data_IF_819243352004
#
_entry.id   IF_819243352004
#
_cell.length_a   1.000
_cell.length_b   1.000
_cell.length_c   1.000
_cell.angle_alpha   90.00
_cell.angle_beta   90.00
_cell.angle_gamma   90.00
#
_symmetry.space_group_name_H-M   'P 1'
#
loop_
_entity.id
_entity.type
_entity.pdbx_description
1 polymer ?
#
# COMPACT_ATOMS: atom_id res chain seq x y z
N UNK A 1 5.82 -20.79 31.19
CA UNK A 1 6.60 -21.05 30.05
C UNK A 1 6.99 -19.92 29.51
N UNK A 2 8.39 -19.95 29.17
CA UNK A 2 9.14 -18.56 28.64
C UNK A 2 9.42 -19.31 27.15
N UNK A 3 8.89 -18.30 26.42
CA UNK A 3 8.41 -18.54 24.85
C UNK A 3 10.17 -17.98 24.19
N UNK A 4 11.22 -18.78 24.06
CA UNK A 4 12.90 -18.49 23.43
C UNK A 4 12.10 -17.94 21.85
N UNK A 5 11.77 -17.20 21.26
CA UNK A 5 11.55 -16.90 19.93
C UNK A 5 13.41 -16.32 19.54
N UNK A 6 13.41 -17.49 18.55
CA UNK A 6 14.69 -17.31 18.00
C UNK A 6 14.93 -16.34 16.43
N UNK A 7 15.62 -15.68 16.91
CA UNK A 7 15.72 -14.74 15.84
C UNK A 7 16.54 -15.38 14.22
N UNK A 8 15.76 -15.79 13.60
CA UNK A 8 16.77 -16.04 12.22
C UNK A 8 16.81 -14.66 11.76
N UNK A 9 18.17 -14.20 11.60
CA UNK A 9 18.25 -13.60 10.76
C UNK A 9 18.55 -13.96 9.14
N UNK A 10 17.09 -13.22 9.01
CA UNK A 10 16.77 -13.08 7.28
C UNK A 10 18.03 -12.65 6.34
N UNK A 11 18.65 -13.29 5.40
CA UNK A 11 19.83 -12.63 4.69
C UNK A 11 18.52 -11.79 4.29
N UNK A 12 18.96 -10.52 3.90
CA UNK A 12 18.76 -9.52 2.91
C UNK A 12 18.87 -10.49 2.02
N UNK A 13 18.17 -10.87 0.61
CA UNK A 13 18.47 -11.21 -0.71
C UNK A 13 18.54 -9.47 -1.46
N UNK A 14 19.51 -8.74 -1.07
CA UNK A 14 19.25 -7.55 -2.23
C UNK A 14 20.20 -7.92 -3.32
N UNK A 15 19.23 -7.65 -4.58
CA UNK A 15 19.27 -7.80 -6.50
C UNK A 15 20.85 -7.12 -6.30
N UNK A 16 22.18 -7.27 -6.75
CA UNK A 16 23.51 -6.43 -6.57
C UNK A 16 23.26 -5.70 -7.99
N UNK A 17 21.54 -5.11 -8.84
CA UNK A 17 21.76 -4.40 -9.70
C UNK A 17 21.25 -3.10 -9.27
N UNK A 18 20.86 -3.09 -7.50
CA UNK A 18 20.11 -1.90 -7.07
C UNK A 18 21.06 -0.86 -6.99
N UNK A 19 22.48 -1.15 -7.34
CA UNK A 19 23.52 -0.36 -7.37
C UNK A 19 23.41 1.37 -8.56
N UNK A 20 22.42 1.08 -9.44
CA UNK A 20 22.21 2.39 -10.19
C UNK A 20 21.22 3.27 -9.20
N UNK A 21 22.22 4.62 -8.91
CA UNK A 21 21.11 5.36 -8.27
C UNK A 21 20.15 5.75 -9.17
N UNK A 22 18.96 4.99 -9.25
CA UNK A 22 17.66 5.88 -10.14
C UNK A 22 17.26 6.87 -8.97
N UNK A 23 17.80 7.83 -9.66
CA UNK A 23 16.86 9.01 -9.01
C UNK A 23 15.84 8.57 -8.47
N UNK A 24 14.73 8.87 -7.16
CA UNK A 24 13.70 8.07 -6.85
C UNK A 24 12.82 8.59 -7.29
N UNK A 25 12.09 8.16 -8.24
CA UNK A 25 10.90 9.09 -9.18
C UNK A 25 10.66 8.87 -8.06
N UNK A 26 9.83 10.55 -8.07
CA UNK A 26 8.82 11.11 -7.35
C UNK A 26 7.60 10.17 -7.07
N UNK A 27 7.15 9.15 -6.34
CA UNK A 27 6.03 8.71 -6.59
C UNK A 27 4.79 9.24 -7.36
N UNK A 28 4.28 9.00 -8.37
CA UNK A 28 3.25 9.55 -9.15
C UNK A 28 1.77 9.44 -8.01
N UNK A 29 1.61 10.75 -7.95
CA UNK A 29 0.83 10.85 -6.67
C UNK A 29 -0.31 10.94 -7.16
N UNK A 30 -0.99 11.28 -8.73
CA UNK A 30 -1.89 11.05 -9.79
C UNK A 30 -2.56 9.96 -9.95
N UNK A 31 -3.83 9.24 -9.87
CA UNK A 31 -4.63 8.47 -10.12
C UNK A 31 -5.17 8.92 -11.67
N UNK A 32 -4.59 7.77 -12.60
CA UNK A 32 -4.57 7.78 -14.04
C UNK A 32 -6.20 8.23 -14.40
N UNK A 33 -6.16 9.15 -15.35
CA UNK A 33 -7.86 9.45 -15.77
C UNK A 33 -8.57 7.89 -16.38
N UNK A 34 -7.73 7.02 -16.84
CA UNK A 34 -8.71 5.64 -17.08
C UNK A 34 -8.87 4.96 -15.50
N UNK A 35 -8.80 5.02 -14.89
CA UNK A 35 -9.55 4.33 -13.90
C UNK A 35 -10.38 4.77 -13.00
N UNK A 36 -11.43 4.24 -14.23
CA UNK A 36 -12.90 4.44 -13.52
C UNK A 36 -13.47 3.30 -12.41
N UNK A 37 -14.62 3.79 -11.72
CA UNK A 37 -15.20 2.74 -10.86
C UNK A 37 -16.27 2.23 -11.37
N UNK A 38 -16.65 0.47 -12.26
CA UNK A 38 -17.76 0.16 -12.06
C UNK A 38 -18.71 0.82 -10.77
N UNK A 39 -19.67 0.75 -10.81
CA UNK A 39 -21.23 0.75 -10.11
C UNK A 39 -21.11 0.00 -8.89
N UNK A 40 -20.74 -1.27 -9.51
CA UNK A 40 -20.61 -2.25 -7.84
C UNK A 40 -19.08 -2.48 -7.34
N UNK A 41 -18.47 -1.63 -7.65
CA UNK A 41 -16.96 -1.74 -7.07
C UNK A 41 -17.19 -0.13 -6.03
N UNK A 42 -18.00 0.90 -6.96
CA UNK A 42 -17.90 2.25 -5.53
C UNK A 42 -19.30 1.81 -4.89
N UNK A 43 -20.45 0.42 -5.08
CA UNK A 43 -21.39 -0.02 -3.93
C UNK A 43 -20.39 -0.36 -3.06
N UNK A 44 -19.42 -1.36 -3.56
CA UNK A 44 -18.49 -2.40 -2.43
C UNK A 44 -18.10 -1.16 -1.27
N UNK A 45 -17.42 0.43 -1.56
CA UNK A 45 -16.97 1.14 -0.77
C UNK A 45 -17.51 2.12 -0.55
N UNK A 46 -18.76 2.18 -0.68
CA UNK A 46 -19.87 2.96 -0.15
C UNK A 46 -20.76 2.01 0.90
N UNK A 47 -20.70 0.54 1.27
CA UNK A 47 -20.73 -0.21 2.45
C UNK A 47 -19.74 -0.02 3.46
N UNK A 48 -18.52 0.30 3.34
CA UNK A 48 -17.42 0.65 4.14
C UNK A 48 -17.00 1.86 4.93
N UNK A 49 -18.11 2.84 3.77
CA UNK A 49 -17.56 4.28 4.08
C UNK A 49 -18.40 4.37 5.54
N UNK A 50 -17.60 4.54 6.42
CA UNK A 50 -18.39 5.12 8.00
C UNK A 50 -18.97 6.08 7.57
N UNK A 51 -20.39 6.25 7.62
CA UNK A 51 -20.73 7.59 7.39
C UNK A 51 -20.55 8.69 8.03
N UNK A 52 -19.91 9.56 8.15
CA UNK A 52 -18.98 10.62 8.93
C UNK A 52 -20.22 11.45 9.19
N UNK A 53 -20.82 11.02 10.48
CA UNK A 53 -21.96 12.23 10.48
C UNK A 53 -21.48 13.87 10.64
N UNK A 54 -21.82 14.20 9.78
CA UNK A 54 -21.37 16.05 9.39
C UNK A 54 -21.37 16.46 10.54
N UNK A 55 -20.40 16.72 11.62
CA UNK A 55 -19.91 17.62 12.95
C UNK A 55 -21.08 18.90 12.14
N UNK A 56 -22.19 19.46 12.71
CA UNK A 56 -22.96 20.72 12.44
C UNK A 56 -22.61 21.55 13.32
#
# INVERSE_FOLDING_TARGET
>A
MAVTVRAETVKQMRQHRDNGRKTRKTPATTVPESWTLTPQQQAFIDVFAEDEPKKQ
#
